data_IF_076162966460
#
_entry.id   IF_076162966460
#
_cell.length_a   1.000
_cell.length_b   1.000
_cell.length_c   1.000
_cell.angle_alpha   90.00
_cell.angle_beta   90.00
_cell.angle_gamma   90.00
#
_symmetry.space_group_name_H-M   'P 1'
#
loop_
_entity.id
_entity.type
_entity.pdbx_description
1 polymer ?
#
# COMPACT_ATOMS: atom_id res chain seq x y z
N UNK A 1 -12.14 0.50 -14.65
CA UNK A 1 -11.43 0.60 -13.13
C UNK A 1 -10.43 -0.03 -13.30
N UNK A 2 -10.31 -1.45 -13.15
CA UNK A 2 -8.32 -2.08 -13.59
C UNK A 2 -7.83 -1.25 -14.22
N UNK A 3 -7.54 -1.11 -15.24
CA UNK A 3 -6.98 -0.73 -15.96
C UNK A 3 -6.41 1.05 -14.93
N UNK A 4 -7.26 1.48 -14.71
CA UNK A 4 -7.44 3.01 -14.09
C UNK A 4 -6.23 2.40 -13.05
N UNK A 5 -6.17 1.61 -11.95
CA UNK A 5 -5.52 1.41 -10.65
C UNK A 5 -4.38 0.78 -11.55
N UNK A 6 -3.78 0.00 -12.30
CA UNK A 6 -2.71 -0.59 -12.65
C UNK A 6 -1.97 0.39 -13.55
N UNK A 7 -2.40 1.49 -14.59
CA UNK A 7 -1.60 2.20 -14.91
C UNK A 7 -1.67 3.79 -15.39
N UNK A 8 -2.95 4.47 -14.30
CA UNK A 8 -2.76 6.02 -13.98
C UNK A 8 -2.97 6.12 -12.60
N UNK A 9 -3.11 5.49 -11.97
CA UNK A 9 -2.92 5.56 -9.95
C UNK A 9 -2.02 6.33 -9.69
N UNK A 10 -0.98 5.93 -10.23
CA UNK A 10 0.92 6.24 -9.61
C UNK A 10 0.66 8.01 -10.71
N UNK A 11 0.17 8.33 -11.85
CA UNK A 11 0.65 9.78 -11.96
C UNK A 11 -0.78 10.87 -11.87
N UNK A 12 -1.84 10.18 -11.73
CA UNK A 12 -2.60 11.17 -10.78
C UNK A 12 -2.37 11.41 -9.44
N UNK A 13 -2.25 9.99 -8.58
CA UNK A 13 -2.03 10.24 -7.19
C UNK A 13 -0.82 9.65 -6.97
N UNK A 14 0.34 11.04 -6.97
CA UNK A 14 1.61 10.41 -7.19
C UNK A 14 2.38 10.47 -5.28
N UNK A 15 3.32 9.32 -4.92
CA UNK A 15 3.75 9.06 -3.87
C UNK A 15 4.28 9.97 -3.26
N UNK A 16 4.17 10.36 -2.00
CA UNK A 16 5.85 11.26 -1.17
C UNK A 16 5.88 10.56 0.21
N UNK A 17 7.19 10.27 -0.16
CA UNK A 17 7.88 9.81 1.10
C UNK A 17 8.21 10.66 1.87
N UNK A 18 8.54 10.91 3.50
CA UNK A 18 8.76 11.75 3.97
C UNK A 18 9.58 11.41 4.96
N UNK A 19 9.89 11.58 6.48
CA UNK A 19 10.68 11.31 7.44
C UNK A 19 10.52 10.14 8.25
N UNK A 20 11.62 9.69 8.83
CA UNK A 20 11.24 8.67 9.63
C UNK A 20 10.25 8.87 10.65
N UNK A 21 8.89 7.92 11.22
CA UNK A 21 8.12 8.14 11.69
C UNK A 21 7.19 6.78 12.35
N UNK A 22 6.52 6.71 13.38
CA UNK A 22 5.81 5.56 13.71
C UNK A 22 4.49 5.67 13.07
N UNK A 23 3.87 4.25 12.27
CA UNK A 23 2.94 4.45 11.68
C UNK A 23 2.39 3.01 11.71
N UNK A 24 1.72 2.88 10.71
CA UNK A 24 0.63 1.52 9.87
C UNK A 24 1.73 1.67 8.82
N UNK A 25 1.73 0.25 8.48
CA UNK A 25 2.24 -0.64 7.51
C UNK A 25 1.62 -0.32 6.21
N UNK A 26 2.08 0.45 5.24
CA UNK A 26 1.11 0.41 3.83
C UNK A 26 1.93 0.19 2.26
N UNK A 27 2.06 -0.44 1.22
CA UNK A 27 1.98 -0.91 0.44
C UNK A 27 2.86 -2.52 0.64
N UNK A 28 4.51 -2.48 0.05
CA UNK A 28 5.02 -4.05 0.47
C UNK A 28 4.70 -4.59 2.01
N UNK A 29 5.03 -3.75 3.03
CA UNK A 29 4.95 -3.96 4.42
C UNK A 29 4.04 -4.81 4.92
N UNK A 30 2.82 -4.26 4.07
CA UNK A 30 1.34 -4.46 4.62
C UNK A 30 1.24 -5.91 3.85
N UNK A 31 -0.29 -6.52 4.58
CA UNK A 31 -0.91 -7.67 3.79
C UNK A 31 -1.42 -7.22 2.50
N UNK A 32 -1.35 -7.70 1.42
CA UNK A 32 -1.12 -9.06 1.59
C UNK A 32 0.25 -9.93 0.74
N UNK A 33 1.18 -8.08 0.29
CA UNK A 33 2.14 -8.26 0.01
C UNK A 33 3.73 -8.82 0.86
N UNK A 34 2.97 -8.39 1.97
CA UNK A 34 4.32 -8.95 3.33
C UNK A 34 4.70 -10.12 3.46
N UNK A 35 3.64 -11.16 2.74
CA UNK A 35 3.68 -12.44 2.79
C UNK A 35 4.18 -13.26 1.61
N UNK A 36 4.44 -12.41 0.21
CA UNK A 36 4.76 -12.54 -0.60
C UNK A 36 6.21 -11.61 -1.10
N UNK A 37 6.77 -11.12 0.10
CA UNK A 37 7.98 -10.22 -0.59
C UNK A 37 8.80 -10.35 0.64
N UNK A 38 9.89 -10.87 0.42
CA UNK A 38 11.12 -10.85 1.70
C UNK A 38 11.57 -9.84 2.19
N UNK A 39 11.64 -9.26 3.18
CA UNK A 39 12.08 -7.92 3.72
C UNK A 39 13.62 -7.76 2.87
N UNK A 40 13.19 -6.51 2.63
CA UNK A 40 14.74 -6.01 1.96
C UNK A 40 15.59 -5.12 2.64
N UNK A 41 16.44 -4.58 2.34
CA UNK A 41 17.40 -3.57 3.48
C UNK A 41 16.76 -2.14 3.23
N UNK A 42 15.69 -1.58 2.27
CA UNK A 42 15.21 -0.26 2.18
C UNK A 42 14.43 -0.10 3.52
N UNK A 43 14.09 1.33 3.67
CA UNK A 43 12.93 1.62 4.55
C UNK A 43 11.99 1.25 4.54
N UNK A 44 10.84 0.65 4.77
CA UNK A 44 9.73 0.07 5.17
C UNK A 44 8.40 1.42 4.77
N UNK A 45 7.58 1.57 3.54
CA UNK A 45 6.65 2.77 4.13
C UNK A 45 5.51 2.31 4.95
N UNK A 46 5.47 3.67 5.68
CA UNK A 46 4.04 3.52 6.94
C UNK A 46 2.93 4.78 6.87
N UNK A 47 1.96 4.63 7.03
CA UNK A 47 1.14 6.11 7.04
C UNK A 47 1.03 6.35 8.58
N UNK A 48 1.98 7.75 8.70
CA UNK A 48 2.53 8.43 9.46
C UNK A 48 0.34 8.35 10.96
N UNK A 49 0.87 8.15 11.82
CA UNK A 49 -0.16 7.66 12.72
C UNK A 49 0.28 8.16 14.66
N UNK A 50 -0.34 8.86 15.34
CA UNK A 50 0.20 8.69 16.80
C UNK A 50 0.54 7.44 17.06
N UNK A 51 -0.10 6.08 16.98
CA UNK A 51 -0.50 5.17 17.85
C UNK A 51 0.39 4.21 16.91
N UNK A 52 1.15 4.40 16.14
CA UNK A 52 1.51 3.19 15.74
C UNK A 52 3.06 2.71 15.66
N UNK A 53 3.09 1.30 15.57
CA UNK A 53 3.94 0.13 16.11
C UNK A 53 5.34 0.44 15.53
N UNK A 54 4.43 0.81 14.19
CA UNK A 54 5.95 0.45 13.34
C UNK A 54 6.77 1.40 12.93
N UNK A 55 8.31 2.07 13.11
CA UNK A 55 9.20 3.21 13.10
C UNK A 55 9.61 2.76 11.32
N UNK A 56 9.22 3.60 10.29
CA UNK A 56 9.84 3.39 9.67
C UNK A 56 9.46 4.72 8.38
N UNK A 57 9.46 4.97 7.34
CA UNK A 57 9.53 6.32 6.39
C UNK A 57 8.26 6.40 6.19
N UNK A 58 8.07 7.58 6.44
CA UNK A 58 6.18 7.95 6.09
C UNK A 58 5.92 8.22 4.88
N UNK A 59 4.57 7.82 4.39
CA UNK A 59 4.43 7.62 3.17
C UNK A 59 2.88 8.35 2.75
N UNK A 60 2.60 9.35 2.17
CA UNK A 60 1.46 9.67 2.22
C UNK A 60 0.42 9.33 1.86
N UNK A 61 -1.02 8.80 2.53
CA UNK A 61 -1.93 8.43 2.10
C UNK A 61 -3.01 8.89 0.62
N UNK A 62 -3.23 8.01 0.08
CA UNK A 62 -4.27 8.85 -0.99
C UNK A 62 -5.33 9.73 -0.28
N UNK A 63 -5.94 9.40 0.99
CA UNK A 63 -6.55 10.27 1.55
C UNK A 63 -6.76 10.21 3.01
N UNK A 64 -6.81 11.41 3.72
CA UNK A 64 -6.51 11.41 5.29
C UNK A 64 -6.76 10.71 5.96
N UNK A 65 -8.06 10.08 5.72
CA UNK A 65 -8.54 9.27 6.62
C UNK A 65 -8.19 7.60 6.50
N UNK A 66 -8.12 7.23 5.17
CA UNK A 66 -7.41 5.71 4.84
C UNK A 66 -6.57 5.26 6.09
N UNK A 67 -5.77 5.79 6.56
CA UNK A 67 -5.18 5.03 7.81
C UNK A 67 -5.84 4.64 9.09
N UNK A 68 -6.73 5.42 9.25
CA UNK A 68 -7.63 4.95 10.48
C UNK A 68 -8.98 4.29 9.88
N UNK A 69 -9.21 3.69 8.26
CA UNK A 69 -9.70 3.05 7.87
C UNK A 69 -9.50 1.62 7.57
N UNK A 70 -8.05 1.58 7.34
CA UNK A 70 -7.59 0.31 7.44
C UNK A 70 -7.23 -0.59 8.67
N UNK A 71 -7.07 0.15 9.88
CA UNK A 71 -6.96 -0.05 11.06
C UNK A 71 -8.58 -1.00 11.62
N UNK A 72 -9.29 -0.42 10.83
CA UNK A 72 -11.08 -0.66 10.81
C UNK A 72 -11.30 -2.16 10.02
N UNK A 73 -10.63 -2.26 9.23
CA UNK A 73 -11.23 -3.10 7.93
C UNK A 73 -9.81 -3.81 7.44
N UNK A 74 -9.34 -5.00 7.77
CA UNK A 74 -7.92 -5.59 7.21
C UNK A 74 -8.48 -5.97 5.50
N UNK A 75 -9.74 -6.01 5.07
CA UNK A 75 -9.86 -6.23 3.99
C UNK A 75 -9.34 -4.97 3.04
N UNK A 76 -9.87 -4.01 3.17
CA UNK A 76 -9.46 -2.86 2.94
C UNK A 76 -8.83 -1.98 3.00
N UNK A 77 -7.58 -2.23 4.10
CA UNK A 77 -6.27 -2.13 4.28
C UNK A 77 -5.88 -3.11 3.32
N UNK A 78 -5.44 -4.12 2.66
CA UNK A 78 -5.26 -4.81 1.77
C UNK A 78 -5.24 -4.33 0.68
N UNK A 79 -6.89 -3.56 -0.24
CA UNK A 79 -6.63 -2.70 -1.37
C UNK A 79 -6.00 -1.63 -1.22
N UNK A 80 -6.01 -0.74 -0.35
CA UNK A 80 -5.10 0.23 0.46
C UNK A 80 -3.67 -0.21 0.18
N UNK A 81 -3.43 -1.14 0.71
CA UNK A 81 -1.74 -1.40 0.01
C UNK A 81 -1.29 -2.15 -1.36
N UNK A 82 -1.78 -2.31 -1.56
CA UNK A 82 -1.85 -2.81 -3.36
C UNK A 82 -1.78 -1.52 -3.64
N UNK A 83 -2.94 -0.83 -3.28
CA UNK A 83 -2.84 0.48 -4.72
C UNK A 83 -1.78 1.82 -4.34
N UNK A 84 -1.35 1.41 -3.07
CA UNK A 84 0.10 1.88 -3.01
C UNK A 84 1.01 1.53 -2.76
N UNK A 85 1.59 0.20 -3.27
CA UNK A 85 2.10 -0.76 -4.23
C UNK A 85 2.28 -0.06 -5.61
N UNK A 86 1.37 -0.07 -6.31
CA UNK A 86 1.20 0.26 -7.47
C UNK A 86 1.70 2.11 -7.41
N UNK A 87 0.78 2.92 -6.62
CA UNK A 87 1.96 3.94 -6.74
C UNK A 87 3.38 4.23 -6.86
N UNK A 88 3.82 3.43 -5.50
CA UNK A 88 5.21 3.73 -5.89
C UNK A 88 5.99 2.67 -5.37
N UNK A 89 5.86 1.49 -5.29
CA UNK A 89 6.49 0.43 -5.43
C UNK A 89 7.38 -0.13 -6.34
N UNK A 90 8.19 -0.67 -5.92
CA UNK A 90 9.73 -1.52 -7.07
C UNK A 90 8.86 -2.06 -8.22
N UNK A 91 9.63 -2.52 -9.19
CA UNK A 91 9.23 -2.94 -10.38
C UNK A 91 8.15 -4.88 -9.71
N UNK A 92 9.70 -5.43 -8.75
CA UNK A 92 8.67 -6.55 -8.65
C UNK A 92 7.28 -6.33 -7.40
N UNK A 93 7.21 -5.31 -7.16
CA UNK A 93 6.46 -5.20 -5.46
C UNK A 93 5.12 -4.88 -6.45
N UNK A 94 5.24 -4.09 -7.40
CA UNK A 94 4.00 -3.87 -8.55
C UNK A 94 3.63 -4.72 -9.26
N UNK A 95 4.45 -5.68 -10.00
CA UNK A 95 3.79 -6.73 -10.82
C UNK A 95 3.34 -7.38 -9.57
N UNK A 96 3.36 -7.77 -8.09
CA UNK A 96 2.64 -8.78 -7.60
C UNK A 96 1.90 -8.34 -6.55
N UNK A 97 1.69 -6.89 -6.92
CA UNK A 97 0.41 -5.72 -6.90
C UNK A 97 -0.38 -5.91 -7.66
N UNK A 98 -0.41 -5.94 -8.80
CA UNK A 98 -1.31 -5.88 -10.04
C UNK A 98 -1.94 -7.30 -10.17
N UNK A 99 -1.00 -8.16 -10.04
CA UNK A 99 -1.41 -9.77 -9.82
C UNK A 99 -2.34 -10.19 -9.14
N UNK A 100 -2.20 -9.53 -7.43
CA UNK A 100 -2.84 -10.02 -6.56
C UNK A 100 -4.25 -9.19 -6.81
N UNK A 101 -4.29 -7.46 -7.35
CA UNK A 101 -5.23 -6.83 -7.55
C UNK A 101 -6.49 -7.24 -8.24
N UNK A 102 -5.77 -7.69 -9.12
CA UNK A 102 -6.94 -8.04 -10.74
C UNK A 102 -7.71 -10.05 -9.72
N UNK A 103 -6.60 -10.40 -9.31
CA UNK A 103 -7.07 -11.59 -8.85
C UNK A 103 -8.88 -11.18 -7.33
N UNK A 104 -7.64 -10.20 -6.81
CA UNK A 104 -9.32 -10.17 -5.86
C UNK A 104 -10.41 -9.18 -6.47
N UNK A 105 -10.23 -8.53 -7.60
CA UNK A 105 -11.25 -7.78 -8.11
C UNK A 105 -12.16 -8.77 -8.93
N UNK A 106 -11.28 -9.71 -9.63
CA UNK A 106 -12.57 -10.80 -10.67
C UNK A 106 -13.46 -11.77 -9.61
N UNK A 107 -12.95 -11.90 -8.39
CA UNK A 107 -13.33 -13.07 -7.17
C UNK A 107 -14.40 -11.51 -6.71
N UNK A 108 -14.13 -10.74 -6.45
CA UNK A 108 -15.68 -9.36 -6.02
C UNK A 108 -16.56 -9.16 -6.87
N UNK A 109 -16.18 -9.73 -8.21
CA UNK A 109 -17.10 -9.58 -9.75
C UNK A 109 -17.91 -11.12 -9.65
N UNK A 110 -17.77 -12.11 -9.16
CA UNK A 110 -17.92 -13.34 -9.49
C UNK A 110 -18.97 -13.57 -8.40
#
# INVERSE_FOLDING_TARGET
MEEFLVHGLNYIFPSERGELTRGVPTSYPAEPLRSLIAPGSEPMPVWAITDGDVRAVSFAPLYKAAPIAALRDSCFHAYLALANALRDGRARERKLAEAVLHKRLRTANA
#
